data_IF_263864949471
#
_entry.id   IF_263864949471
#
_cell.length_a   1.000
_cell.length_b   1.000
_cell.length_c   1.000
_cell.angle_alpha   90.00
_cell.angle_beta   90.00
_cell.angle_gamma   90.00
#
_symmetry.space_group_name_H-M   'P 1'
#
loop_
_entity.id
_entity.type
_entity.pdbx_description
1 polymer ?
#
# COMPACT_ATOMS: atom_id res chain seq x y z
N UNK A 1 16.19 5.40 3.09
CA UNK A 1 14.74 6.11 3.09
C UNK A 1 13.37 5.36 3.72
N UNK A 2 12.86 5.91 4.05
CA UNK A 2 11.86 5.44 4.74
C UNK A 2 9.94 5.05 3.63
N UNK A 3 9.67 4.30 3.63
CA UNK A 3 8.19 4.22 2.76
C UNK A 3 7.07 5.75 2.67
N UNK A 4 7.56 6.10 3.96
CA UNK A 4 7.09 7.14 3.77
C UNK A 4 7.38 8.30 2.81
N UNK A 5 8.40 8.07 2.25
CA UNK A 5 8.83 9.41 1.28
C UNK A 5 8.61 8.79 -0.31
N UNK A 6 8.44 7.54 -0.38
CA UNK A 6 7.92 7.07 -1.37
C UNK A 6 6.39 7.51 -1.60
N UNK A 7 5.71 7.03 -0.50
CA UNK A 7 4.28 7.56 -0.46
C UNK A 7 3.90 9.31 -0.79
N UNK A 8 4.68 10.25 -0.14
CA UNK A 8 5.19 11.33 -0.49
C UNK A 8 5.48 11.69 -1.86
N UNK A 9 6.40 11.04 -2.22
CA UNK A 9 6.99 10.98 -3.63
C UNK A 9 5.72 10.54 -4.92
N UNK A 10 4.43 9.65 -4.68
CA UNK A 10 3.44 9.70 -5.12
C UNK A 10 2.41 10.39 -4.96
N UNK A 11 2.13 10.84 -4.05
CA UNK A 11 1.73 12.21 -3.68
C UNK A 11 1.70 13.37 -4.62
N UNK A 12 3.36 13.80 -4.88
CA UNK A 12 3.77 15.16 -4.94
C UNK A 12 3.42 14.55 -6.69
N UNK A 13 3.77 13.72 -7.25
CA UNK A 13 3.65 13.03 -9.10
C UNK A 13 1.98 13.11 -9.11
N UNK A 14 0.69 13.26 -8.70
CA UNK A 14 -0.28 13.06 -8.63
C UNK A 14 -0.31 11.58 -8.86
N UNK A 15 0.36 10.69 -8.14
CA UNK A 15 -0.31 8.80 -8.73
C UNK A 15 -0.59 8.41 -7.27
N UNK A 16 -0.84 9.34 -6.34
CA UNK A 16 -1.07 8.38 -4.59
C UNK A 16 -2.96 8.30 -5.06
N UNK A 17 -2.97 7.09 -4.42
CA UNK A 17 -4.25 6.79 -4.28
C UNK A 17 -4.91 6.31 -2.66
N UNK A 18 -5.68 6.63 -1.82
CA UNK A 18 -6.31 6.17 -0.50
C UNK A 18 -7.21 5.34 -0.84
N UNK A 19 -6.79 4.42 -0.51
CA UNK A 19 -8.04 2.73 -0.19
C UNK A 19 -8.52 3.08 1.19
N UNK A 20 -9.82 3.64 1.60
CA UNK A 20 -10.09 3.57 2.79
C UNK A 20 -11.47 2.88 3.08
N UNK A 21 -11.29 2.01 4.42
CA UNK A 21 -12.27 1.33 4.92
C UNK A 21 -13.19 1.75 5.94
N UNK A 22 -13.98 0.93 7.08
CA UNK A 22 -14.75 1.36 7.70
C UNK A 22 -13.82 2.03 8.92
N UNK A 23 -12.67 1.39 9.52
CA UNK A 23 -11.83 1.50 10.23
C UNK A 23 -11.39 3.04 9.88
N UNK A 24 -10.94 3.96 8.88
CA UNK A 24 -11.10 5.01 8.30
C UNK A 24 -12.18 6.02 9.16
N UNK A 25 -13.61 5.85 8.65
CA UNK A 25 -14.43 6.55 9.06
C UNK A 25 -14.51 6.41 10.72
N UNK A 26 -14.11 5.38 11.06
CA UNK A 26 -14.07 5.53 12.87
C UNK A 26 -12.84 6.05 13.40
N UNK A 27 -11.92 6.12 12.56
CA UNK A 27 -10.57 7.25 13.21
C UNK A 27 -11.23 8.68 13.24
N UNK A 28 -11.82 9.00 12.25
CA UNK A 28 -11.93 10.32 12.09
C UNK A 28 -13.52 11.21 12.46
N UNK A 29 -13.99 9.82 12.99
CA UNK A 29 -15.34 10.30 13.84
C UNK A 29 -15.46 9.70 15.31
N UNK A 30 -13.68 9.62 15.95
CA UNK A 30 -13.88 9.25 17.37
C UNK A 30 -14.95 7.40 17.47
N UNK A 31 -14.99 6.83 16.55
CA UNK A 31 -15.42 5.56 16.77
C UNK A 31 -16.90 5.66 16.72
N UNK A 32 -17.38 7.06 16.40
CA UNK A 32 -19.45 7.28 15.91
C UNK A 32 -19.54 6.32 15.52
N UNK A 33 -18.58 6.04 13.70
CA UNK A 33 -19.05 5.46 12.44
C UNK A 33 -19.28 3.87 13.16
N UNK A 34 -20.53 3.09 12.93
CA UNK A 34 -20.36 1.67 13.10
C UNK A 34 -19.12 0.72 12.23
N UNK A 35 -18.94 -0.35 12.96
CA UNK A 35 -18.55 -1.48 12.43
C UNK A 35 -19.62 -2.20 11.13
N UNK A 36 -18.95 -2.42 10.19
CA UNK A 36 -19.72 -3.85 9.74
C UNK A 36 -20.59 -4.19 10.23
N UNK A 37 -20.33 -5.16 11.42
CA UNK A 37 -20.98 -6.00 12.27
C UNK A 37 -22.15 -5.32 12.98
N UNK A 38 -21.82 -4.33 13.77
CA UNK A 38 -22.09 -3.08 14.32
C UNK A 38 -23.57 -2.31 14.07
N UNK A 39 -23.26 -2.18 12.58
CA UNK A 39 -24.30 -1.48 11.56
C UNK A 39 -25.39 -2.62 11.41
N UNK A 40 -24.95 -3.80 11.13
CA UNK A 40 -25.85 -5.03 10.85
C UNK A 40 -26.53 -5.39 11.86
N UNK A 41 -26.47 -5.08 13.58
CA UNK A 41 -26.77 -5.48 14.39
C UNK A 41 -27.87 -3.99 14.61
N UNK A 42 -27.44 -2.85 14.50
CA UNK A 42 -28.17 -1.72 14.33
C UNK A 42 -29.60 -2.08 13.42
N UNK A 43 -29.39 -2.72 12.30
CA UNK A 43 -30.41 -2.86 11.17
C UNK A 43 -32.06 -4.29 12.01
N UNK A 44 -30.87 -4.72 12.65
CA UNK A 44 -31.89 -5.67 13.96
C UNK A 44 -32.81 -5.28 14.74
N UNK A 45 -32.18 -4.12 15.03
CA UNK A 45 -33.03 -3.32 15.81
C UNK A 45 -34.01 -2.55 15.35
N UNK A 46 -34.52 -2.22 13.94
CA UNK A 46 -35.93 -2.47 13.06
C UNK A 46 -36.48 -3.00 12.81
N UNK A 47 -36.13 -4.24 12.64
CA UNK A 47 -37.33 -5.65 12.85
C UNK A 47 -38.01 -5.80 14.14
N UNK A 48 -39.24 -7.13 13.80
CA UNK A 48 -40.34 -7.05 14.61
C UNK A 48 -39.80 -7.76 16.18
N UNK A 49 -38.56 -8.25 15.86
CA UNK A 49 -38.20 -9.62 16.60
C UNK A 49 -36.35 -9.52 16.83
N UNK A 50 -35.89 -8.05 17.08
CA UNK A 50 -34.55 -7.90 17.10
C UNK A 50 -33.45 -9.03 18.07
N UNK A 51 -33.73 -8.81 18.70
CA UNK A 51 -33.12 -10.02 19.64
C UNK A 51 -32.99 -11.51 19.71
N UNK A 52 -34.23 -11.98 19.02
CA UNK A 52 -34.29 -13.44 18.42
C UNK A 52 -33.10 -13.32 17.03
N UNK A 53 -33.05 -11.95 16.02
CA UNK A 53 -32.36 -11.87 14.87
C UNK A 53 -31.17 -11.96 15.64
N UNK A 54 -30.44 -10.91 16.21
CA UNK A 54 -29.25 -10.90 16.54
C UNK A 54 -28.48 -12.47 17.02
N UNK A 55 -29.72 -12.68 17.98
CA UNK A 55 -28.51 -14.63 18.65
C UNK A 55 -28.68 -15.00 17.44
N UNK A 56 -29.33 -14.96 16.43
CA UNK A 56 -29.40 -16.50 15.23
C UNK A 56 -28.49 -15.71 14.54
N UNK A 57 -27.92 -14.45 14.40
CA UNK A 57 -26.96 -14.22 13.00
C UNK A 57 -25.97 -13.95 13.49
N UNK A 58 -25.78 -13.01 15.08
CA UNK A 58 -24.16 -12.83 15.77
C UNK A 58 -23.96 -13.18 17.16
N UNK A 59 -24.02 -14.93 17.39
CA UNK A 59 -24.02 -16.02 17.88
C UNK A 59 -22.77 -15.45 19.15
N UNK A 60 -23.36 -15.12 20.70
CA UNK A 60 -21.29 -14.77 21.04
C UNK A 60 -21.11 -16.14 21.06
N UNK A 61 -19.32 -16.25 20.89
CA UNK A 61 -18.32 -17.00 21.16
C UNK A 61 -18.73 -18.40 20.51
N UNK A 62 -19.42 -18.36 19.73
CA UNK A 62 -19.83 -19.40 18.68
C UNK A 62 -19.61 -19.27 17.24
N UNK A 63 -18.76 -20.39 16.57
CA UNK A 63 -18.61 -20.44 14.92
C UNK A 63 -20.10 -19.72 14.27
N UNK A 64 -19.85 -18.49 13.71
CA UNK A 64 -20.49 -18.24 13.22
C UNK A 64 -21.27 -18.95 11.71
N UNK A 65 -22.19 -19.19 11.51
CA UNK A 65 -22.44 -20.00 10.24
C UNK A 65 -22.68 -19.31 9.15
N UNK A 66 -22.76 -17.99 9.18
CA UNK A 66 -23.25 -17.09 8.14
C UNK A 66 -21.83 -16.32 7.94
N UNK A 67 -21.80 -15.54 6.39
CA UNK A 67 -20.78 -14.52 6.08
C UNK A 67 -21.76 -13.28 6.93
N UNK A 68 -20.77 -12.03 6.91
CA UNK A 68 -21.43 -10.88 7.09
C UNK A 68 -22.30 -10.07 6.10
N UNK A 69 -21.86 -10.67 4.74
CA UNK A 69 -22.90 -10.31 4.06
C UNK A 69 -24.47 -11.27 3.43
N UNK A 70 -24.30 -12.50 4.20
CA UNK A 70 -25.48 -13.19 4.03
C UNK A 70 -26.64 -12.81 5.20
N UNK A 71 -25.41 -12.62 6.59
CA UNK A 71 -26.43 -11.84 7.78
C UNK A 71 -26.97 -11.01 7.13
N UNK A 72 -26.21 -10.37 6.23
CA UNK A 72 -26.99 -8.39 5.65
C UNK A 72 -28.28 -8.99 4.76
N UNK A 73 -28.23 -10.24 3.93
CA UNK A 73 -29.17 -10.66 3.07
C UNK A 73 -30.66 -10.97 3.85
N UNK A 74 -30.17 -11.91 5.39
CA UNK A 74 -31.42 -12.07 5.86
C UNK A 74 -31.94 -10.78 6.82
N UNK A 75 -31.27 -10.16 7.03
CA UNK A 75 -31.63 -8.79 7.55
C UNK A 75 -32.35 -8.29 6.72
N UNK A 76 -32.05 -8.04 5.78
CA UNK A 76 -33.22 -7.45 4.22
C UNK A 76 -34.32 -8.03 3.96
N UNK A 77 -34.37 -9.26 4.10
CA UNK A 77 -35.95 -10.09 4.45
C UNK A 77 -36.29 -9.76 5.46
N UNK A 78 -36.10 -9.80 6.42
CA UNK A 78 -36.75 -9.35 7.85
C UNK A 78 -37.39 -8.14 7.95
N UNK A 79 -36.41 -7.19 7.09
CA UNK A 79 -37.07 -5.64 6.95
C UNK A 79 -37.93 -5.78 6.21
N UNK A 80 -37.92 -6.12 4.67
CA UNK A 80 -39.03 -6.09 4.02
C UNK A 80 -40.50 -6.58 4.41
N UNK A 81 -40.80 -7.54 4.89
CA UNK A 81 -41.83 -7.93 5.57
C UNK A 81 -42.17 -6.54 6.41
N UNK A 82 -41.67 -5.84 7.00
CA UNK A 82 -42.11 -4.12 7.53
C UNK A 82 -42.05 -3.25 6.78
N UNK A 83 -42.20 -3.21 5.53
CA UNK A 83 -41.84 -2.50 4.37
C UNK A 83 -40.80 -1.71 4.21
N UNK A 84 -40.11 -1.89 4.55
CA UNK A 84 -38.13 -1.20 5.05
C UNK A 84 -37.09 -1.77 4.47
N UNK A 85 -36.42 -0.86 3.55
CA UNK A 85 -35.30 -1.52 2.73
C UNK A 85 -34.01 -1.12 3.69
N UNK A 86 -33.67 -2.27 3.39
CA UNK A 86 -32.03 -2.32 4.57
C UNK A 86 -31.24 -0.83 3.53
N UNK A 87 -31.41 -1.18 2.85
CA UNK A 87 -30.07 -0.07 1.94
C UNK A 87 -30.72 1.80 2.48
N UNK A 88 -31.79 1.66 2.63
CA UNK A 88 -32.70 3.25 3.08
C UNK A 88 -32.12 3.54 4.79
N UNK A 89 -32.77 2.57 4.95
CA UNK A 89 -32.47 2.48 6.79
C UNK A 89 -30.61 2.56 6.90
N UNK A 90 -30.02 1.82 6.23
CA UNK A 90 -28.22 2.25 6.40
C UNK A 90 -27.68 3.47 6.29
N UNK A 91 -28.20 4.07 4.94
CA UNK A 91 -28.31 5.53 4.19
C UNK A 91 -28.64 6.76 5.51
N UNK A 92 -29.73 6.57 6.20
CA UNK A 92 -30.65 7.37 6.88
C UNK A 92 -29.50 7.13 8.36
N UNK A 93 -29.13 5.96 8.66
CA UNK A 93 -28.28 6.01 10.00
C UNK A 93 -27.15 6.72 9.74
N UNK A 94 -25.72 6.10 8.59
CA UNK A 94 -24.82 6.90 8.10
C UNK A 94 -24.53 8.04 8.00
N UNK A 95 -25.84 8.72 7.29
CA UNK A 95 -25.99 10.35 6.69
C UNK A 95 -25.75 10.70 8.08
N UNK A 96 -25.92 10.46 10.09
CA UNK A 96 -25.84 10.72 11.23
C UNK A 96 -24.57 11.87 11.55
N UNK A 97 -23.65 10.13 10.95
CA UNK A 97 -22.49 10.13 11.80
C UNK A 97 -21.42 11.41 10.98
N UNK A 98 -21.12 12.47 11.86
CA UNK A 98 -19.95 13.59 11.74
C UNK A 98 -18.73 13.37 12.38
N UNK A 99 -18.01 13.93 11.24
CA UNK A 99 -16.67 14.39 11.94
C UNK A 99 -16.64 14.17 13.36
N UNK A 100 -15.66 13.83 13.73
CA UNK A 100 -15.46 14.15 15.88
C UNK A 100 -13.78 14.13 15.81
N UNK A 101 -13.19 14.52 17.18
CA UNK A 101 -11.79 14.81 17.45
C UNK A 101 -11.38 15.75 16.67
N UNK A 102 -9.82 15.70 16.71
CA UNK A 102 -8.68 16.31 16.03
C UNK A 102 -8.12 16.12 15.08
N UNK A 103 -8.78 16.10 13.23
CA UNK A 103 -8.61 15.88 12.22
C UNK A 103 -8.17 16.70 11.12
N UNK A 104 -7.06 17.86 12.16
CA UNK A 104 -6.39 18.90 11.13
C UNK A 104 -5.17 18.70 10.48
N UNK A 105 -4.69 17.27 11.06
CA UNK A 105 -3.51 16.62 10.22
C UNK A 105 -3.73 15.86 8.96
N UNK A 106 -5.18 15.32 8.90
CA UNK A 106 -5.67 15.00 7.76
C UNK A 106 -6.54 15.53 6.95
N UNK A 107 -7.16 17.31 7.50
CA UNK A 107 -7.43 17.81 7.03
C UNK A 107 -6.53 19.02 6.01
N UNK A 108 -5.41 18.96 6.69
CA UNK A 108 -4.24 19.42 6.33
C UNK A 108 -3.72 19.00 4.68
N UNK A 109 -3.48 17.71 4.68
CA UNK A 109 -3.19 17.17 3.43
C UNK A 109 -4.27 16.68 2.55
N UNK A 110 -5.42 16.40 2.73
CA UNK A 110 -6.80 17.04 2.01
C UNK A 110 -7.36 17.71 1.48
N UNK A 111 -6.93 18.68 1.68
CA UNK A 111 -7.18 20.40 1.17
C UNK A 111 -6.10 20.75 0.21
N UNK A 112 -4.70 20.36 0.57
CA UNK A 112 -3.79 20.69 0.23
C UNK A 112 -2.97 20.04 -1.54
N UNK A 113 -3.08 19.05 -1.14
CA UNK A 113 -2.58 17.94 -2.41
C UNK A 113 -3.91 17.45 -3.23
N UNK A 114 -3.40 17.31 -4.57
CA UNK A 114 -4.85 16.54 -5.19
C UNK A 114 -4.40 14.75 -5.37
N UNK A 115 -5.78 14.05 -4.81
CA UNK A 115 -5.30 12.88 -4.43
C UNK A 115 -6.93 12.02 -5.34
N UNK A 116 -6.66 10.58 -5.59
CA UNK A 116 -7.88 9.38 -5.76
C UNK A 116 -8.09 9.13 -4.43
N UNK A 117 -9.40 8.52 -4.32
CA UNK A 117 -10.15 7.58 -3.08
C UNK A 117 -11.24 6.62 -3.76
N UNK A 118 -10.61 5.38 -3.49
CA UNK A 118 -11.24 4.39 -3.23
C UNK A 118 -12.06 4.30 -1.76
N UNK A 119 -13.09 4.23 -1.78
CA UNK A 119 -13.76 3.88 -0.62
C UNK A 119 -14.82 2.87 -1.06
N UNK A 120 -14.58 2.25 -0.08
CA UNK A 120 -15.73 0.94 0.40
C UNK A 120 -17.32 1.49 1.15
N UNK A 121 -16.74 2.51 2.38
CA UNK A 121 -17.51 3.37 3.38
C UNK A 121 -18.51 4.42 2.47
N UNK A 122 -20.10 4.27 2.80
CA UNK A 122 -20.90 4.35 2.39
C UNK A 122 -20.75 6.04 2.41
N UNK A 123 -20.49 6.48 4.11
CA UNK A 123 -20.75 7.82 4.45
C UNK A 123 -19.59 8.62 3.47
N UNK A 124 -20.07 10.39 3.88
CA UNK A 124 -19.21 11.27 3.01
C UNK A 124 -18.06 12.39 3.86
N UNK A 125 -17.20 11.30 5.15
CA UNK A 125 -16.75 11.84 5.98
C UNK A 125 -15.33 12.77 4.81
N UNK A 126 -14.78 11.84 4.14
CA UNK A 126 -13.82 12.00 3.34
C UNK A 126 -13.65 13.08 2.93
N UNK A 127 -15.15 13.42 1.98
CA UNK A 127 -15.58 14.48 1.20
C UNK A 127 -15.39 15.83 2.10
N UNK A 128 -16.24 15.51 3.23
CA UNK A 128 -16.48 17.09 4.22
C UNK A 128 -14.47 17.63 4.54
N UNK A 129 -13.87 16.45 4.46
CA UNK A 129 -12.31 16.93 4.97
C UNK A 129 -11.63 17.27 3.97
N UNK A 130 -11.84 16.91 2.86
CA UNK A 130 -11.25 17.60 1.67
C UNK A 130 -11.65 19.17 0.83
N UNK A 131 -12.58 19.44 2.29
CA UNK A 131 -13.35 20.83 1.58
C UNK A 131 -14.68 20.61 -0.06
N UNK A 132 -15.29 21.37 0.70
CA UNK A 132 -16.63 20.94 -0.14
C UNK A 132 -16.18 22.41 -1.14
N UNK A 133 -15.82 22.15 -2.74
CA UNK A 133 -15.95 22.69 -3.89
C UNK A 133 -15.01 22.01 -5.22
N UNK A 134 -13.82 21.25 -4.64
CA UNK A 134 -12.96 20.96 -5.52
C UNK A 134 -12.93 19.32 -5.55
N UNK A 135 -14.18 18.30 -5.29
CA UNK A 135 -14.09 17.34 -4.55
C UNK A 135 -14.92 16.94 -5.29
N UNK A 136 -15.02 15.63 -5.87
CA UNK A 136 -16.03 14.57 -6.65
C UNK A 136 -16.13 13.44 -6.30
N UNK A 137 -17.61 13.12 -5.51
CA UNK A 137 -17.81 11.67 -5.21
C UNK A 137 -18.61 10.98 -6.35
N UNK A 138 -18.03 9.96 -6.36
CA UNK A 138 -18.80 8.87 -7.92
C UNK A 138 -19.19 7.61 -6.92
N UNK A 139 -20.46 7.49 -7.10
CA UNK A 139 -20.88 6.41 -6.61
C UNK A 139 -21.71 5.56 -7.94
N UNK A 140 -21.90 4.14 -7.95
CA UNK A 140 -23.04 3.69 -8.90
C UNK A 140 -24.05 3.94 -8.83
N UNK A 141 -25.09 4.31 -9.97
CA UNK A 141 -26.17 4.96 -9.97
C UNK A 141 -26.54 6.60 -10.69
N UNK A 142 -25.07 7.15 -10.48
CA UNK A 142 -25.07 8.49 -10.33
C UNK A 142 -24.38 8.90 -11.99
N UNK A 143 -24.72 9.80 -12.19
CA UNK A 143 -23.55 10.38 -13.43
C UNK A 143 -22.30 10.44 -13.42
N UNK A 144 -21.68 10.43 -13.70
CA UNK A 144 -19.86 10.61 -14.25
C UNK A 144 -19.41 11.81 -14.24
N UNK A 145 -18.98 12.93 -13.38
CA UNK A 145 -18.53 14.26 -13.85
C UNK A 145 -17.33 14.32 -14.66
N UNK A 146 -17.51 14.99 -15.71
CA UNK A 146 -16.52 14.97 -17.09
C UNK A 146 -15.14 16.40 -16.65
N UNK A 147 -15.59 16.93 -15.55
CA UNK A 147 -14.58 18.16 -15.66
C UNK A 147 -13.62 17.60 -14.97
N UNK A 148 -12.61 18.30 -14.68
CA UNK A 148 -11.22 17.65 -13.43
C UNK A 148 -11.33 18.67 -12.01
N UNK A 149 -11.00 17.19 -10.94
CA UNK A 149 -11.11 18.15 -9.85
C UNK A 149 -10.57 17.66 -9.04
N UNK A 150 -9.67 18.21 -8.09
CA UNK A 150 -8.36 17.79 -6.99
C UNK A 150 -8.59 16.45 -6.61
N UNK A 151 -9.95 16.42 -5.71
CA UNK A 151 -9.99 15.19 -5.18
C UNK A 151 -11.31 14.55 -6.09
N UNK A 152 -11.29 13.27 -6.25
CA UNK A 152 -12.20 12.17 -6.71
C UNK A 152 -12.31 10.86 -5.54
N UNK A 153 -13.26 10.58 -5.63
CA UNK A 153 -13.55 9.63 -4.52
C UNK A 153 -14.31 8.63 -5.30
N UNK A 154 -14.03 7.63 -5.35
CA UNK A 154 -15.19 6.46 -5.73
C UNK A 154 -15.32 5.51 -4.62
N UNK A 155 -16.73 5.64 -5.01
CA UNK A 155 -17.33 4.94 -3.32
C UNK A 155 -18.01 3.42 -4.24
N UNK A 156 -16.94 2.06 -4.26
CA UNK A 156 -17.10 1.45 -5.15
C UNK A 156 -18.21 0.69 -4.76
N UNK A 157 -18.67 0.48 -3.48
CA UNK A 157 -19.91 -0.18 -2.35
C UNK A 157 -21.29 0.73 -2.73
N UNK A 158 -21.22 1.86 -3.50
CA UNK A 158 -22.22 2.87 -3.22
C UNK A 158 -22.01 4.29 -2.27
N UNK A 159 -23.19 4.59 -2.42
CA UNK A 159 -22.78 6.07 -1.19
C UNK A 159 -24.33 6.14 -0.80
N UNK A 160 -24.13 6.49 0.40
CA UNK A 160 -25.67 7.43 1.13
C UNK A 160 -26.71 8.42 0.09
N UNK A 161 -25.43 8.72 -1.18
CA UNK A 161 -26.18 9.67 -2.27
C UNK A 161 -27.61 8.90 -2.88
N UNK A 162 -26.92 7.40 -2.96
CA UNK A 162 -28.00 6.24 -4.12
C UNK A 162 -27.97 5.27 -3.30
N UNK A 163 -28.43 5.30 -2.45
CA UNK A 163 -29.41 4.59 -1.71
C UNK A 163 -29.32 2.42 -2.25
N UNK A 164 -30.11 2.67 -3.09
CA UNK A 164 -30.46 1.58 -4.05
C UNK A 164 -29.61 0.78 -4.70
N UNK A 165 -28.50 2.11 -4.62
CA UNK A 165 -27.28 1.26 -5.54
C UNK A 165 -26.07 0.77 -4.57
N UNK A 166 -26.40 1.00 -3.48
CA UNK A 166 -25.38 0.72 -2.50
C UNK A 166 -25.08 -1.36 -2.24
N UNK A 167 -24.05 -1.56 -2.08
CA UNK A 167 -23.54 -3.31 -2.10
C UNK A 167 -23.28 -3.50 -0.75
N UNK A 168 -24.66 -4.14 -0.12
CA UNK A 168 -25.03 -4.27 0.97
C UNK A 168 -25.03 -6.36 1.09
N UNK A 169 -25.85 -6.38 0.66
CA UNK A 169 -26.36 -8.01 0.66
C UNK A 169 -25.59 -8.78 0.01
N UNK A 170 -25.72 -10.19 0.37
CA UNK A 170 -25.19 -11.01 -0.55
C UNK A 170 -24.80 -11.44 -1.59
N UNK A 171 -26.78 -11.04 -2.15
CA UNK A 171 -27.16 -10.48 -3.75
C UNK A 171 -26.56 -9.74 -4.10
N UNK A 172 -26.39 -8.75 -3.69
CA UNK A 172 -25.66 -7.27 -4.17
C UNK A 172 -24.14 -7.51 -4.93
N UNK A 173 -23.14 -8.14 -3.66
CA UNK A 173 -21.95 -8.54 -3.99
C UNK A 173 -21.80 -9.66 -5.04
N UNK A 174 -22.58 -10.19 -5.13
CA UNK A 174 -22.86 -11.55 -6.47
C UNK A 174 -22.86 -10.51 -7.54
N UNK A 175 -23.39 -9.81 -7.86
CA UNK A 175 -24.00 -9.00 -8.99
C UNK A 175 -22.64 -8.15 -8.89
N UNK A 176 -22.27 -7.50 -7.98
CA UNK A 176 -20.55 -6.20 -7.82
C UNK A 176 -19.77 -6.93 -8.79
N UNK A 177 -19.33 -8.38 -8.31
CA UNK A 177 -18.78 -9.37 -8.59
C UNK A 177 -18.69 -9.86 -9.40
N UNK A 178 -19.94 -10.05 -10.35
CA UNK A 178 -20.17 -10.47 -11.79
C UNK A 178 -19.96 -9.12 -12.68
N UNK A 179 -20.58 -8.23 -12.29
CA UNK A 179 -20.97 -6.85 -13.45
C UNK A 179 -19.76 -6.45 -14.03
N UNK A 180 -19.61 -6.10 -15.29
CA UNK A 180 -18.25 -5.37 -15.37
C UNK A 180 -18.96 -4.18 -15.52
N UNK A 181 -19.19 -3.22 -14.26
CA UNK A 181 -19.45 -2.27 -14.12
C UNK A 181 -18.11 -1.21 -14.28
N UNK A 182 -18.29 0.26 -14.51
CA UNK A 182 -16.98 1.25 -14.93
C UNK A 182 -16.42 1.05 -13.27
N UNK A 183 -17.06 0.94 -12.17
CA UNK A 183 -15.95 1.17 -11.07
C UNK A 183 -15.24 0.00 -10.55
N UNK A 184 -15.62 -1.71 -11.10
CA UNK A 184 -14.73 -2.68 -10.97
C UNK A 184 -13.53 -1.98 -11.98
N UNK A 185 -14.10 -2.16 -13.63
CA UNK A 185 -12.79 -1.83 -14.36
C UNK A 185 -11.94 -0.28 -13.60
N UNK A 186 -12.59 0.67 -13.38
CA UNK A 186 -11.88 1.83 -12.65
C UNK A 186 -10.87 1.68 -11.51
N UNK A 187 -11.61 0.61 -10.87
CA UNK A 187 -10.96 0.32 -9.17
C UNK A 187 -9.57 -0.72 -10.04
N UNK A 188 -9.53 -1.48 -10.88
CA UNK A 188 -8.54 -2.10 -11.45
C UNK A 188 -7.12 -1.53 -12.15
N UNK A 189 -7.97 -0.23 -12.64
CA UNK A 189 -6.58 0.67 -13.26
C UNK A 189 -6.16 1.61 -12.42
N UNK A 190 -6.57 2.29 -11.22
CA UNK A 190 -6.51 3.08 -10.22
C UNK A 190 -5.48 2.13 -9.37
N UNK A 191 -5.35 0.67 -9.22
CA UNK A 191 -4.85 0.26 -8.91
C UNK A 191 -3.16 -0.14 -9.49
N UNK A 192 -3.25 0.23 -11.02
CA UNK A 192 -2.00 -0.20 -11.53
C UNK A 192 -1.20 1.31 -11.74
N UNK A 193 -2.46 2.52 -11.52
CA UNK A 193 -2.09 3.58 -12.16
C UNK A 193 -1.08 4.36 -10.89
N UNK A 194 -1.23 3.90 -9.75
CA UNK A 194 -1.38 4.53 -8.33
C UNK A 194 -0.27 4.10 -7.87
N UNK A 195 0.20 4.66 -6.72
CA UNK A 195 0.37 4.44 -5.18
C UNK A 195 -0.74 4.36 -4.36
N UNK A 196 -1.02 2.63 -3.64
CA UNK A 196 -2.76 2.43 -3.04
C UNK A 196 -1.66 2.68 -1.66
N UNK A 197 -2.15 3.47 -1.04
CA UNK A 197 -2.20 3.18 0.37
C UNK A 197 -3.68 2.48 0.91
N UNK A 198 -3.49 1.82 1.76
CA UNK A 198 -4.67 0.87 1.89
C UNK A 198 -5.13 1.54 3.95
N UNK A 199 -5.79 1.83 4.07
CA UNK A 199 -6.13 2.95 5.75
C UNK A 199 -7.79 2.36 6.27
N UNK A 200 -7.58 1.79 7.38
CA UNK A 200 -8.64 1.72 8.11
C UNK A 200 -9.72 0.61 7.40
N UNK A 201 -8.88 -0.23 7.03
CA UNK A 201 -9.72 -1.41 6.15
C UNK A 201 -8.97 -3.25 6.55
N UNK A 202 -10.40 -3.89 6.72
CA UNK A 202 -9.54 -5.31 7.16
C UNK A 202 -9.03 -6.11 5.97
N UNK A 203 -7.91 -6.82 6.16
CA UNK A 203 -7.52 -7.67 5.14
C UNK A 203 -8.15 -8.95 5.02
N UNK A 204 -8.59 -9.21 5.98
CA UNK A 204 -9.53 -10.32 6.13
C UNK A 204 -10.66 -10.65 5.21
N UNK A 205 -10.81 -9.42 4.73
CA UNK A 205 -12.26 -9.31 3.60
C UNK A 205 -12.05 -9.97 2.03
N UNK A 206 -12.97 -10.46 2.02
CA UNK A 206 -12.92 -11.41 0.45
C UNK A 206 -13.22 -10.70 -0.56
N UNK A 207 -13.46 -9.54 -0.66
CA UNK A 207 -13.88 -8.75 -1.77
C UNK A 207 -12.54 -8.24 -1.98
N UNK A 208 -11.62 -7.14 -1.23
CA UNK A 208 -10.23 -7.06 -1.40
C UNK A 208 -9.70 -7.47 -2.14
N UNK A 209 -9.48 -8.98 -1.18
CA UNK A 209 -8.71 -9.89 -1.78
C UNK A 209 -9.07 -10.60 -3.22
N UNK A 210 -10.12 -10.96 -3.77
CA UNK A 210 -10.78 -10.98 -4.77
C UNK A 210 -10.03 -9.93 -5.92
N UNK A 211 -10.26 -8.73 -5.47
CA UNK A 211 -10.04 -7.52 -6.40
C UNK A 211 -8.25 -7.56 -6.65
N UNK A 212 -7.95 -7.59 -5.95
CA UNK A 212 -5.92 -8.13 -5.36
C UNK A 212 -5.52 -8.89 -6.13
N UNK A 213 -6.49 -10.17 -5.95
CA UNK A 213 -5.82 -11.33 -6.22
C UNK A 213 -5.60 -11.47 -7.85
N UNK A 214 -6.76 -10.56 -8.35
CA UNK A 214 -6.64 -9.94 -10.18
C UNK A 214 -5.40 -9.48 -10.03
N UNK A 215 -5.21 -8.34 -9.91
CA UNK A 215 -4.23 -7.50 -9.63
C UNK A 215 -2.70 -8.26 -9.73
N UNK A 216 -2.47 -8.87 -8.97
CA UNK A 216 -1.44 -9.77 -8.47
C UNK A 216 -0.79 -10.84 -10.24
N UNK A 217 -2.44 -11.17 -10.81
CA UNK A 217 -1.52 -12.09 -11.60
C UNK A 217 -1.13 -11.50 -12.88
N UNK A 218 -1.51 -9.83 -13.12
CA UNK A 218 -1.31 -9.05 -13.80
C UNK A 218 0.51 -8.58 -13.79
N UNK A 219 0.67 -7.99 -12.45
CA UNK A 219 1.65 -7.46 -11.89
C UNK A 219 2.64 -8.12 -12.15
N UNK A 220 2.89 -9.26 -12.18
CA UNK A 220 4.06 -10.17 -12.62
C UNK A 220 4.45 -9.82 -14.06
N UNK A 221 4.00 -9.42 -14.57
CA UNK A 221 4.11 -9.16 -16.16
C UNK A 221 4.98 -7.54 -16.45
N UNK A 222 4.55 -7.10 -15.53
CA UNK A 222 4.71 -5.61 -15.73
C UNK A 222 4.77 -4.25 -14.48
N UNK A 223 6.17 -4.56 -13.84
CA UNK A 223 6.57 -3.38 -13.46
C UNK A 223 6.35 -2.91 -12.00
N UNK A 224 7.40 -3.63 -10.75
CA UNK A 224 7.59 -3.25 -9.78
C UNK A 224 6.35 -4.14 -9.08
N UNK A 225 6.55 -5.02 -7.83
CA UNK A 225 5.75 -5.72 -7.52
C UNK A 225 4.90 -5.68 -6.21
N UNK A 226 5.18 -3.87 -5.80
CA UNK A 226 4.41 -3.66 -4.55
C UNK A 226 4.45 -2.08 -4.55
N UNK A 227 3.38 -1.41 -5.40
CA UNK A 227 2.11 -0.50 -5.01
C UNK A 227 1.62 -0.02 -4.29
N UNK A 228 1.22 -1.47 -3.42
CA UNK A 228 0.44 -1.06 -2.30
C UNK A 228 0.99 -1.41 -1.48
N UNK A 229 0.51 -0.43 -0.04
CA UNK A 229 0.80 -0.46 1.30
C UNK A 229 -0.07 -0.37 2.06
N UNK A 230 -0.51 -1.38 2.99
CA UNK A 230 -1.32 -1.44 3.94
C UNK A 230 -0.68 -0.93 5.21
N UNK A 231 -1.51 -0.14 5.96
CA UNK A 231 -1.40 0.86 7.59
C UNK A 231 -2.18 0.25 8.15
N UNK A 232 -1.54 -0.28 9.30
CA UNK A 232 -2.29 -1.37 10.44
C UNK A 232 -1.77 -0.54 11.69
N UNK A 233 -3.45 0.01 12.69
CA UNK A 233 -2.96 0.39 13.99
C UNK A 233 -2.32 -0.54 15.02
N UNK A 234 -2.18 -1.82 14.60
CA UNK A 234 -1.83 -3.36 15.48
C UNK A 234 -0.64 -4.05 14.89
N UNK A 235 0.43 -4.53 15.65
CA UNK A 235 1.40 -5.13 15.00
C UNK A 235 0.48 -6.32 14.51
N UNK A 236 1.36 -6.56 13.31
CA UNK A 236 0.89 -8.06 12.18
C UNK A 236 1.75 -9.20 12.21
N UNK A 237 1.60 -10.69 12.77
CA UNK A 237 2.62 -11.74 12.55
C UNK A 237 3.31 -11.32 11.50
N UNK A 238 4.77 -11.63 11.37
CA UNK A 238 5.56 -11.76 10.06
C UNK A 238 5.54 -13.12 8.92
N UNK A 239 4.45 -13.70 9.56
CA UNK A 239 3.80 -14.84 8.67
C UNK A 239 2.83 -14.31 7.65
N UNK A 240 2.23 -13.35 8.64
CA UNK A 240 0.54 -13.29 7.75
C UNK A 240 1.27 -11.78 6.94
N UNK A 241 2.40 -10.77 7.18
CA UNK A 241 3.09 -10.10 6.52
C UNK A 241 3.48 -10.86 5.07
N UNK A 242 4.20 -12.06 5.26
CA UNK A 242 4.92 -12.33 4.37
C UNK A 242 3.91 -13.15 3.85
N UNK A 243 2.16 -13.52 3.87
CA UNK A 243 1.51 -13.53 3.16
C UNK A 243 0.88 -12.80 2.51
N UNK A 244 0.25 -11.82 2.67
CA UNK A 244 0.23 -10.92 2.25
C UNK A 244 1.08 -10.39 0.79
N UNK A 245 2.10 -9.97 1.35
CA UNK A 245 3.66 -9.87 0.19
C UNK A 245 3.18 -10.76 -0.76
N UNK A 246 3.51 -12.36 -0.04
CA UNK A 246 3.69 -13.18 -1.31
C UNK A 246 2.52 -13.11 -1.91
N UNK A 247 1.29 -13.44 -1.79
CA UNK A 247 -0.06 -13.49 -2.45
C UNK A 247 -0.97 -12.37 -3.00
N UNK A 248 -0.91 -11.04 -2.82
CA UNK A 248 -0.80 -10.02 -3.08
C UNK A 248 0.41 -8.54 -3.36
N UNK A 249 1.28 -9.06 -3.05
CA UNK A 249 2.32 -8.00 -3.25
C UNK A 249 1.84 -6.49 -2.32
N UNK A 250 1.41 -6.88 -1.85
CA UNK A 250 1.07 -5.67 -0.30
C UNK A 250 2.23 -5.96 0.60
N UNK A 251 2.63 -4.29 0.82
CA UNK A 251 3.42 -4.13 1.93
C UNK A 251 2.93 -3.75 3.12
N UNK A 252 3.38 -4.35 4.32
CA UNK A 252 2.81 -3.82 5.63
C UNK A 252 3.37 -2.90 6.27
N UNK A 253 2.81 -1.50 6.87
CA UNK A 253 2.91 -0.69 7.95
C UNK A 253 2.50 -0.82 9.19
N UNK A 254 2.73 -1.69 10.48
CA UNK A 254 2.12 -1.77 11.48
C UNK A 254 2.02 -1.13 12.30
N UNK A 255 1.52 -0.71 13.51
CA UNK A 255 1.70 0.33 14.65
C UNK A 255 1.19 1.68 14.41
N UNK A 256 0.96 2.50 13.42
CA UNK A 256 0.63 3.56 12.90
C UNK A 256 -1.03 3.57 12.74
N UNK A 257 -1.29 4.76 13.28
CA UNK A 257 -3.01 5.23 12.86
C UNK A 257 -3.04 5.61 12.25
N UNK A 258 -4.15 5.90 12.02
CA UNK A 258 -4.32 6.91 10.37
C UNK A 258 -4.08 8.37 10.57
N UNK A 259 -3.96 9.37 11.69
CA UNK A 259 -3.15 10.49 12.25
C UNK A 259 -2.13 10.41 12.26
N UNK A 260 -1.62 9.51 12.82
CA UNK A 260 0.13 9.10 12.62
C UNK A 260 0.26 8.95 10.75
N UNK A 261 -0.15 8.40 10.53
CA UNK A 261 -0.13 8.09 9.54
C UNK A 261 0.10 9.78 8.58
N UNK A 262 -0.72 10.39 8.02
CA UNK A 262 -0.81 11.78 8.16
C UNK A 262 0.07 12.44 8.76
N UNK A 263 0.32 12.61 9.90
CA UNK A 263 1.34 13.04 10.54
C UNK A 263 3.05 13.38 9.73
N UNK A 264 3.26 11.54 9.41
CA UNK A 264 4.35 11.50 9.26
C UNK A 264 4.43 11.89 7.82
N UNK A 265 3.65 11.40 7.20
CA UNK A 265 3.16 12.19 6.13
C UNK A 265 3.85 13.43 5.26
N UNK A 266 2.79 14.60 5.62
CA UNK A 266 3.10 15.67 6.15
C UNK A 266 4.38 16.61 6.53
N UNK A 267 4.82 15.62 7.38
CA UNK A 267 6.48 15.97 7.44
C UNK A 267 7.73 15.57 6.69
N UNK A 268 7.25 14.53 5.54
CA UNK A 268 7.89 14.49 4.45
C UNK A 268 7.85 14.69 2.80
N UNK A 269 6.56 15.61 3.42
CA UNK A 269 6.30 15.94 1.78
C UNK A 269 7.03 17.15 1.03
N UNK A 270 7.69 18.38 1.75
CA UNK A 270 8.54 19.09 1.13
C UNK A 270 9.68 18.56 0.89
N UNK A 271 10.74 17.60 1.57
CA UNK A 271 11.58 16.88 0.88
C UNK A 271 11.22 15.92 -0.42
N UNK A 272 10.50 15.66 -0.45
CA UNK A 272 9.93 14.90 -1.79
C UNK A 272 10.07 15.64 -2.78
N UNK A 273 9.02 17.00 -2.00
CA UNK A 273 8.68 18.03 -3.56
C UNK A 273 9.74 18.68 -4.34
N UNK A 274 11.09 18.95 -3.04
CA UNK A 274 12.05 19.17 -4.08
C UNK A 274 13.02 18.37 -5.21
N UNK A 275 12.41 16.97 -4.86
CA UNK A 275 13.26 15.34 -5.21
C UNK A 275 12.97 15.24 -6.70
N UNK A 276 10.95 15.58 -6.96
CA UNK A 276 10.48 15.00 -7.72
C UNK A 276 10.98 15.06 -9.20
N UNK A 277 10.78 16.26 -9.43
CA UNK A 277 11.19 17.45 -10.88
C UNK A 277 12.85 16.73 -11.17
N UNK A 278 13.38 16.78 -10.60
CA UNK A 278 14.91 16.44 -10.57
C UNK A 278 14.98 15.42 -11.04
N UNK A 279 14.33 14.24 -10.16
CA UNK A 279 14.82 13.06 -10.40
C UNK A 279 13.98 12.57 -11.78
N UNK A 280 13.08 13.05 -11.82
CA UNK A 280 12.45 12.50 -13.26
C UNK A 280 13.18 12.95 -14.53
N UNK A 281 13.97 14.05 -14.30
CA UNK A 281 14.70 15.11 -15.46
C UNK A 281 15.82 14.13 -15.52
N UNK A 282 16.62 13.53 -14.79
CA UNK A 282 17.69 13.50 -14.62
C UNK A 282 17.63 11.31 -15.12
N UNK A 283 16.48 10.70 -14.53
CA UNK A 283 16.24 9.74 -14.85
C UNK A 283 16.31 9.63 -16.95
N UNK A 284 15.46 10.30 -17.21
CA UNK A 284 15.30 10.42 -18.53
C UNK A 284 16.41 11.15 -19.31
N UNK A 285 17.71 11.85 -18.83
CA UNK A 285 18.60 12.14 -19.29
C UNK A 285 19.40 10.96 -19.56
N UNK A 286 19.53 9.89 -18.29
CA UNK A 286 20.16 8.71 -18.24
C UNK A 286 20.11 7.87 -19.55
N UNK A 287 18.65 7.40 -19.74
CA UNK A 287 17.85 6.79 -20.50
C UNK A 287 17.74 7.22 -21.87
N UNK A 288 17.78 8.20 -22.40
CA UNK A 288 17.83 8.35 -23.43
C UNK A 288 18.96 9.20 -24.22
N UNK A 289 19.92 9.78 -23.18
CA UNK A 289 21.36 10.26 -23.36
C UNK A 289 22.27 10.09 -23.06
N UNK A 290 22.28 8.57 -22.53
CA UNK A 290 23.09 7.77 -22.29
C UNK A 290 24.02 8.62 -21.21
N UNK A 291 23.57 9.31 -20.32
CA UNK A 291 23.93 10.47 -19.22
C UNK A 291 24.79 9.21 -17.93
N UNK A 292 25.36 9.76 -17.32
CA UNK A 292 25.78 9.15 -15.98
C UNK A 292 25.52 9.81 -14.95
N UNK A 293 25.01 9.19 -14.05
CA UNK A 293 25.01 9.86 -12.25
C UNK A 293 26.58 10.48 -11.85
N UNK A 294 26.46 11.63 -11.04
CA UNK A 294 27.71 11.95 -10.52
C UNK A 294 28.08 11.04 -9.60
N UNK A 295 29.27 10.82 -8.83
CA UNK A 295 29.73 10.36 -7.98
C UNK A 295 29.12 11.01 -6.41
N UNK A 296 29.11 12.58 -6.45
CA UNK A 296 28.38 13.53 -5.59
C UNK A 296 27.20 12.50 -5.87
N UNK A 297 26.74 12.61 -6.48
CA UNK A 297 24.70 12.24 -5.98
C UNK A 297 24.77 10.32 -5.79
N UNK A 298 25.66 9.76 -6.51
CA UNK A 298 25.98 8.33 -5.53
C UNK A 298 26.17 8.28 -4.06
N UNK A 299 27.02 9.11 -3.74
CA UNK A 299 27.00 8.61 -2.36
C UNK A 299 26.07 9.11 -1.55
N UNK A 300 25.12 9.80 -1.80
CA UNK A 300 23.73 10.01 -0.81
C UNK A 300 22.85 8.49 -0.76
N UNK A 301 22.43 8.56 0.05
CA UNK A 301 21.81 7.59 0.95
C UNK A 301 20.67 7.32 -0.22
N UNK A 302 19.46 8.54 0.23
CA UNK A 302 18.61 8.90 -0.97
C UNK A 302 18.46 8.65 -2.16
N UNK A 303 19.81 8.43 -3.73
CA UNK A 303 19.60 8.91 -4.70
C UNK A 303 19.10 7.50 -5.23
N UNK A 304 19.54 6.33 -4.64
CA UNK A 304 19.18 5.50 -5.53
C UNK A 304 17.66 5.09 -5.04
N UNK A 305 17.08 5.49 -4.34
CA UNK A 305 15.24 4.94 -4.03
C UNK A 305 14.63 6.36 -4.91
N UNK A 306 15.22 7.49 -5.15
CA UNK A 306 15.25 8.79 -6.06
C UNK A 306 14.93 7.75 -7.53
N UNK A 307 16.11 6.96 -7.63
CA UNK A 307 16.50 6.41 -9.13
C UNK A 307 15.40 5.35 -9.23
N UNK A 308 14.56 4.83 -8.44
CA UNK A 308 14.07 3.64 -8.53
C UNK A 308 12.30 4.55 -8.62
N UNK A 309 12.17 5.24 -7.81
CA UNK A 309 10.83 6.40 -7.65
C UNK A 309 10.69 6.79 -9.13
N UNK A 310 11.67 7.60 -10.08
CA UNK A 310 11.44 8.01 -10.79
C UNK A 310 11.22 7.08 -12.06
N UNK A 311 12.20 5.77 -12.07
CA UNK A 311 11.95 4.95 -13.38
C UNK A 311 10.35 4.76 -13.60
N UNK A 312 9.61 4.40 -12.51
CA UNK A 312 8.13 4.12 -12.08
C UNK A 312 7.24 5.12 -12.62
N UNK A 313 7.65 6.51 -12.48
CA UNK A 313 6.79 7.91 -12.88
C UNK A 313 6.92 7.95 -14.20
N UNK A 314 7.85 7.79 -14.85
CA UNK A 314 8.21 7.86 -16.20
C UNK A 314 7.86 6.50 -17.04
N UNK A 315 7.21 5.48 -16.26
CA UNK A 315 6.35 4.12 -16.80
C UNK A 315 7.39 2.99 -17.19
N UNK A 316 8.51 2.95 -16.86
CA UNK A 316 9.49 2.31 -17.45
C UNK A 316 9.78 0.89 -16.66
N UNK A 317 9.95 -0.16 -17.31
CA UNK A 317 10.26 -1.18 -16.49
C UNK A 317 11.65 -1.19 -15.61
N UNK A 318 11.23 -1.57 -14.61
CA UNK A 318 12.70 -1.59 -13.83
C UNK A 318 13.53 -3.03 -14.60
N UNK A 319 12.97 -4.01 -15.21
CA UNK A 319 13.82 -5.05 -16.00
C UNK A 319 14.16 -4.41 -17.40
N UNK A 320 13.30 -3.35 -17.89
CA UNK A 320 14.23 -3.12 -19.07
C UNK A 320 15.39 -2.92 -19.87
N UNK A 321 15.99 -3.59 -20.64
CA UNK A 321 17.38 -3.75 -20.89
C UNK A 321 18.07 -2.16 -20.33
N UNK A 322 17.77 -0.99 -20.85
CA UNK A 322 18.50 0.01 -20.83
C UNK A 322 18.19 0.64 -19.07
N UNK A 323 17.61 0.32 -18.80
CA UNK A 323 17.17 0.22 -17.02
C UNK A 323 17.91 -0.23 -16.04
N UNK A 324 18.21 -1.66 -16.76
CA UNK A 324 19.21 -2.53 -15.97
C UNK A 324 20.54 -2.40 -16.25
N UNK A 325 21.14 -1.27 -17.35
CA UNK A 325 22.09 -1.05 -17.76
C UNK A 325 22.57 0.09 -17.01
N UNK A 326 21.38 1.03 -16.72
CA UNK A 326 21.65 2.18 -15.66
C UNK A 326 21.79 2.01 -14.06
N UNK A 327 21.18 1.22 -13.83
CA UNK A 327 20.91 0.85 -12.51
C UNK A 327 22.18 -0.21 -12.16
N UNK A 328 22.70 -1.09 -13.08
CA UNK A 328 23.83 -1.89 -13.05
C UNK A 328 25.62 -0.90 -12.84
N UNK A 329 25.21 0.58 -13.95
CA UNK A 329 26.46 1.32 -13.71
C UNK A 329 26.26 1.84 -12.46
N UNK A 330 25.27 2.23 -11.95
CA UNK A 330 25.16 3.29 -10.58
C UNK A 330 24.97 2.00 -9.33
N UNK A 331 24.63 1.08 -9.57
CA UNK A 331 25.25 -0.03 -8.23
C UNK A 331 27.21 -0.55 -8.43
N UNK A 332 27.68 -0.39 -9.67
CA UNK A 332 29.31 -0.82 -9.83
C UNK A 332 29.61 0.53 -9.49
N UNK A 333 29.18 1.90 -9.54
CA UNK A 333 29.26 2.53 -9.33
C UNK A 333 29.47 3.31 -7.39
N UNK A 334 28.31 2.66 -6.86
CA UNK A 334 28.32 2.70 -5.47
C UNK A 334 29.23 1.75 -4.53
N UNK A 335 29.70 0.37 -5.13
CA UNK A 335 30.18 -0.56 -5.07
C UNK A 335 32.27 0.03 -5.09
N UNK A 336 32.38 0.99 -5.91
CA UNK A 336 33.42 1.47 -6.18
C UNK A 336 34.07 2.41 -4.65
N UNK A 337 32.82 3.19 -4.48
CA UNK A 337 32.49 4.27 -3.64
C UNK A 337 32.98 3.53 -1.91
N UNK A 338 32.61 2.32 -2.00
CA UNK A 338 33.09 1.48 -0.73
C UNK A 338 34.58 1.08 -0.42
N UNK A 339 34.88 1.22 -1.50
CA UNK A 339 36.78 1.01 -1.52
C UNK A 339 37.32 1.75 -1.36
N UNK A 340 37.14 3.46 -1.31
CA UNK A 340 37.71 4.53 -0.99
C UNK A 340 38.15 4.99 0.73
N UNK A 341 39.43 5.28 0.93
CA UNK A 341 39.37 5.81 2.45
C UNK A 341 38.20 6.39 2.62
N UNK A 342 38.13 5.93 4.24
CA UNK A 342 36.79 6.61 5.46
C UNK A 342 35.25 6.09 4.34
N UNK A 343 35.23 5.04 3.77
CA UNK A 343 33.78 5.28 2.97
C UNK A 343 32.51 4.33 4.28
N UNK A 344 33.12 4.54 5.14
CA UNK A 344 32.16 3.89 6.20
C UNK A 344 30.59 3.93 6.05
N UNK A 345 29.96 4.95 5.53
CA UNK A 345 28.87 4.87 5.40
C UNK A 345 28.43 4.52 3.97
N UNK A 346 29.31 4.65 3.08
CA UNK A 346 28.89 3.86 1.46
C UNK A 346 28.65 2.68 1.87
N UNK A 347 28.89 1.54 2.58
CA UNK A 347 29.20 -0.03 2.92
C UNK A 347 27.56 -0.28 3.56
N UNK A 348 26.91 1.11 4.18
CA UNK A 348 25.50 0.97 5.00
C UNK A 348 24.68 1.41 3.55
N UNK A 349 24.94 2.56 2.99
CA UNK A 349 24.00 2.83 1.97
C UNK A 349 23.67 1.71 0.72
N UNK A 350 24.79 1.14 0.32
CA UNK A 350 24.52 -0.11 -0.90
C UNK A 350 23.66 -1.10 0.10
N UNK A 351 23.99 -1.86 1.18
CA UNK A 351 22.84 -2.89 1.75
C UNK A 351 21.97 -2.18 2.21
N UNK A 352 21.45 -0.89 2.22
CA UNK A 352 19.99 -0.83 2.23
C UNK A 352 19.45 -0.60 0.78
N UNK A 353 20.31 -0.28 -0.09
CA UNK A 353 20.05 -0.34 -1.56
C UNK A 353 19.60 -1.57 -2.17
N UNK A 354 20.19 -2.50 -1.84
CA UNK A 354 19.86 -4.04 -2.12
C UNK A 354 18.85 -4.43 -1.20
N UNK A 355 18.69 -4.15 0.09
CA UNK A 355 17.56 -4.59 0.68
C UNK A 355 16.48 -3.83 -0.05
N UNK A 356 16.32 -2.59 -0.18
CA UNK A 356 15.12 -2.00 -0.73
C UNK A 356 14.49 -2.55 -2.12
N UNK A 357 15.76 -2.77 -2.87
CA UNK A 357 15.08 -3.34 -4.17
C UNK A 357 14.87 -4.87 -3.79
N UNK A 358 15.43 -5.68 -3.25
CA UNK A 358 14.71 -6.79 -2.90
C UNK A 358 13.51 -7.12 -2.09
N UNK A 359 12.82 -5.87 -1.47
CA UNK A 359 11.99 -5.61 -0.92
C UNK A 359 10.85 -5.38 -1.44
N UNK A 360 10.81 -4.89 -3.13
CA UNK A 360 9.80 -4.25 -4.07
C UNK A 360 9.96 -4.99 -5.28
N UNK A 361 10.94 -5.84 -5.88
CA UNK A 361 10.74 -6.70 -6.90
C UNK A 361 10.99 -8.01 -6.53
N UNK A 362 10.75 -8.71 -6.99
CA UNK A 362 10.99 -10.47 -7.20
C UNK A 362 12.12 -10.59 -8.04
N UNK A 363 13.19 -10.89 -8.06
CA UNK A 363 14.20 -10.87 -8.66
C UNK A 363 14.24 -11.82 -9.69
N UNK A 364 14.18 -13.18 -9.30
CA UNK A 364 13.99 -14.51 -9.83
C UNK A 364 13.71 -14.23 -11.16
N UNK A 365 14.39 -14.91 -12.54
CA UNK A 365 13.98 -14.80 -13.61
C UNK A 365 14.32 -12.95 -14.48
N UNK A 366 14.48 -12.22 -13.30
CA UNK A 366 14.85 -11.27 -14.13
C UNK A 366 16.01 -11.01 -14.93
N UNK A 367 15.88 -9.49 -15.31
CA UNK A 367 17.45 -9.30 -16.33
C UNK A 367 18.27 -8.82 -15.31
N UNK A 368 18.22 -8.11 -13.94
CA UNK A 368 18.66 -7.74 -13.52
C UNK A 368 19.53 -8.51 -11.80
N UNK A 369 19.05 -9.46 -12.08
CA UNK A 369 19.39 -10.64 -10.92
C UNK A 369 20.49 -11.31 -10.73
N UNK A 370 21.33 -11.08 -11.71
CA UNK A 370 22.98 -11.11 -11.90
C UNK A 370 23.47 -9.96 -11.12
N UNK A 371 23.35 -8.93 -11.75
CA UNK A 371 23.76 -7.66 -10.98
C UNK A 371 23.38 -7.61 -9.66
N UNK A 372 22.53 -7.99 -8.80
CA UNK A 372 22.05 -7.53 -7.98
C UNK A 372 22.84 -8.81 -6.83
N UNK A 373 22.82 -10.18 -7.77
CA UNK A 373 23.17 -11.40 -6.85
C UNK A 373 24.80 -10.92 -6.47
N UNK A 374 25.41 -10.44 -7.09
CA UNK A 374 26.70 -10.42 -7.09
C UNK A 374 27.27 -8.78 -6.58
N UNK A 375 26.37 -7.81 -6.30
CA UNK A 375 26.14 -6.99 -5.49
C UNK A 375 26.08 -7.11 -4.35
N UNK A 376 25.25 -8.01 -3.65
CA UNK A 376 24.92 -8.43 -2.53
C UNK A 376 25.72 -9.38 -1.81
N UNK A 377 26.44 -10.25 -2.72
CA UNK A 377 27.70 -11.04 -2.10
C UNK A 377 28.81 -10.04 -1.98
N UNK A 378 28.94 -9.35 -3.01
CA UNK A 378 30.00 -7.82 -2.15
C UNK A 378 29.65 -7.29 -1.08
N UNK A 379 28.54 -6.87 -0.42
CA UNK A 379 27.97 -5.77 0.40
C UNK A 379 28.20 -6.91 1.88
N UNK A 380 27.55 -8.16 1.69
CA UNK A 380 27.39 -9.23 2.31
C UNK A 380 29.06 -10.01 3.38
N UNK A 381 30.03 -9.98 1.95
CA UNK A 381 31.28 -9.90 2.08
C UNK A 381 32.58 -8.94 2.94
N UNK A 382 31.37 -7.85 3.08
CA UNK A 382 32.58 -6.68 3.72
C UNK A 382 31.91 -5.89 4.64
N UNK A 383 30.55 -7.09 5.57
CA UNK A 383 30.08 -6.61 6.53
C UNK A 383 30.58 -7.74 7.86
N UNK A 384 30.91 -7.09 8.98
CA UNK A 384 30.74 -7.81 10.25
C UNK A 384 29.86 -7.69 11.74
N UNK A 385 29.29 -8.81 12.02
CA UNK A 385 29.33 -8.61 13.27
C UNK A 385 29.65 -7.48 14.50
N UNK A 386 30.90 -8.25 14.70
CA UNK A 386 31.83 -7.31 15.28
C UNK A 386 32.70 -5.95 14.72
N UNK A 387 33.37 -4.97 15.68
CA UNK A 387 34.07 -3.72 15.06
C UNK A 387 35.17 -4.61 14.35
N UNK A 388 35.59 -4.99 13.18
CA UNK A 388 36.84 -5.39 12.56
C UNK A 388 37.21 -3.79 11.02
N UNK A 389 38.58 -3.35 11.19
CA UNK A 389 38.80 -2.84 10.45
C UNK A 389 38.52 -3.52 8.70
N UNK A 390 38.07 -2.11 8.03
CA UNK A 390 37.42 -2.77 6.87
C UNK A 390 36.39 -3.86 6.30
N UNK A 391 35.85 -3.81 8.02
CA UNK A 391 34.10 -4.89 7.78
C UNK A 391 33.21 -3.35 8.32
N UNK A 392 31.92 -3.58 7.74
CA UNK A 392 30.88 -2.30 7.89
C UNK A 392 29.72 -2.77 9.07
N UNK A 393 30.05 -3.11 9.99
CA UNK A 393 29.31 -3.73 11.42
C UNK A 393 28.24 -3.26 11.49
N UNK A 394 27.49 -1.71 10.75
CA UNK A 394 26.56 -0.60 9.94
C UNK A 394 25.69 -1.60 8.78
N UNK A 395 26.28 -1.98 7.88
CA UNK A 395 26.10 -2.41 7.25
C UNK A 395 25.44 -4.60 7.44
N UNK A 396 26.29 -4.69 8.41
CA UNK A 396 25.40 -6.25 9.12
C UNK A 396 24.69 -5.51 9.77
N UNK A 397 24.31 -4.86 10.68
CA UNK A 397 23.12 -4.58 11.34
C UNK A 397 22.28 -4.00 10.28
N UNK A 398 21.86 -3.11 9.48
CA UNK A 398 21.11 -3.23 8.23
C UNK A 398 20.28 -4.56 7.87
N UNK A 399 21.12 -5.47 7.07
CA UNK A 399 20.68 -6.67 6.92
C UNK A 399 20.32 -7.44 7.66
N UNK A 400 20.51 -7.43 9.00
CA UNK A 400 20.32 -8.26 10.08
C UNK A 400 18.89 -7.92 10.38
N UNK A 401 18.38 -6.76 10.78
CA UNK A 401 17.42 -5.93 10.92
C UNK A 401 16.35 -5.88 10.01
N UNK A 402 17.01 -5.94 8.52
CA UNK A 402 15.88 -5.59 7.82
C UNK A 402 15.68 -6.97 6.74
N UNK A 403 16.17 -8.35 6.92
CA UNK A 403 16.48 -9.05 6.05
C UNK A 403 14.79 -10.42 6.57
N UNK A 404 14.30 -9.69 7.55
CA UNK A 404 13.17 -10.27 7.36
C UNK A 404 12.35 -9.49 6.60
N UNK A 405 12.11 -8.57 6.33
CA UNK A 405 11.15 -7.62 5.52
C UNK A 405 11.21 -7.65 4.10
N UNK A 406 12.82 -8.23 3.74
CA UNK A 406 13.20 -8.92 1.79
C UNK A 406 12.01 -9.95 1.81
N UNK A 407 11.44 -9.98 0.52
CA UNK A 407 10.27 -10.62 -0.02
C UNK A 407 11.10 -12.36 -0.40
N UNK A 408 9.93 -12.98 0.49
CA UNK A 408 10.79 -14.67 0.75
C UNK A 408 11.43 -15.30 -0.29
N UNK A 409 10.58 -15.50 -1.47
CA UNK A 409 11.54 -15.75 -2.81
C UNK A 409 13.03 -15.07 -3.07
N UNK A 410 12.89 -13.74 -2.39
CA UNK A 410 14.38 -13.55 -2.90
C UNK A 410 15.46 -14.17 -1.66
N UNK A 411 14.73 -13.94 -0.80
CA UNK A 411 15.78 -14.35 0.69
C UNK A 411 16.20 -15.84 0.46
N UNK A 412 15.29 -16.88 -0.54
CA UNK A 412 15.45 -18.31 -1.09
C UNK A 412 17.08 -18.04 -2.16
N UNK A 413 16.76 -17.37 -3.15
CA UNK A 413 17.56 -16.89 -4.27
C UNK A 413 18.85 -16.46 -3.54
N UNK A 414 19.05 -15.38 -2.42
CA UNK A 414 19.98 -14.99 -1.74
C UNK A 414 20.56 -15.75 -0.40
N UNK A 415 19.83 -16.47 -0.02
CA UNK A 415 20.75 -17.53 0.75
C UNK A 415 21.58 -18.53 -0.12
N UNK A 416 20.93 -19.13 -1.37
CA UNK A 416 21.49 -20.50 -2.02
C UNK A 416 22.60 -19.87 -2.64
N UNK A 417 22.40 -18.55 -3.30
CA UNK A 417 23.55 -17.92 -3.87
C UNK A 417 24.70 -17.82 -3.45
N UNK A 418 24.39 -17.31 -1.58
CA UNK A 418 25.31 -16.52 -0.84
C UNK A 418 26.35 -18.40 -0.21
N UNK A 419 25.40 -18.91 -0.30
CA UNK A 419 26.11 -20.50 0.35
C UNK A 419 27.23 -20.98 -0.56
N UNK A 420 26.76 -21.22 -1.59
CA UNK A 420 27.39 -21.05 -2.89
C UNK A 420 29.14 -20.18 -2.86
N UNK A 421 28.92 -19.27 -3.02
CA UNK A 421 30.00 -18.21 -3.13
C UNK A 421 30.80 -17.31 -2.56
N UNK A 422 30.19 -17.07 -0.88
CA UNK A 422 30.45 -16.84 0.52
C UNK A 422 31.54 -17.65 1.49
N UNK A 423 32.63 -17.31 1.85
CA UNK A 423 32.78 -17.87 3.31
C UNK A 423 33.00 -17.23 4.14
N UNK A 424 32.18 -15.92 4.83
CA UNK A 424 32.03 -15.16 5.42
C UNK A 424 31.01 -15.69 6.20
N UNK A 425 31.89 -16.18 7.43
CA UNK A 425 30.78 -16.76 8.36
C UNK A 425 29.35 -16.22 8.93
N UNK A 426 29.92 -14.44 9.04
CA UNK A 426 28.56 -13.47 9.09
C UNK A 426 27.53 -13.72 8.42
N UNK A 427 28.05 -13.45 6.67
CA UNK A 427 27.24 -13.51 5.74
C UNK A 427 26.28 -14.87 5.94
N UNK A 428 26.95 -15.75 5.97
CA UNK A 428 26.80 -17.37 6.44
C UNK A 428 25.58 -17.74 7.24
N UNK A 429 25.75 -16.73 8.58
CA UNK A 429 25.06 -17.09 9.77
C UNK A 429 23.70 -15.99 9.64
N UNK A 430 23.74 -14.71 8.51
CA UNK A 430 22.44 -14.17 8.31
C UNK A 430 21.69 -14.76 7.63
N UNK A 431 21.60 -15.28 6.71
CA UNK A 431 20.70 -16.14 5.39
C UNK A 431 20.41 -17.02 5.58
N UNK A 432 21.08 -17.89 6.83
CA UNK A 432 19.86 -18.70 7.73
C UNK A 432 18.89 -18.52 8.49
N UNK A 433 18.68 -17.21 8.64
CA UNK A 433 17.79 -16.75 9.74
C UNK A 433 16.45 -17.01 8.99
N UNK A 434 15.26 -17.53 9.33
CA UNK A 434 14.33 -17.89 8.65
C UNK A 434 13.33 -16.45 9.11
#
# INVERSE_FOLDING_TARGET
>A
MSPFFEIAYAAVSNSLCLFTGTGFSKAISENEAPSWKGLLESMCDLTDKPEELKAGLFPNGEVNSLSLEEAAQVISIELEKNGKSIHEEIAALIKTIKLKGDNSSIAKFLTAWPFTVISTNYDKLIETLSGEGDCYSLSPGLPIPRSEARVKVYHVHGSVDSPVNMVVTSNDYFQFINSESYFSKKLSTILHENCVVILGYSLGDNNLKSILSNYKGFSKNHVISSNIIFISRTAINKHVKDYYSHCYGIRVMDEISVHQFFEKLEATLDSARSKVEPSISNIKKVIIENKIYSESYVRNENSFYEIILSIAAIGKSIDDKSIVAALGKVIEMKIKLTCENHAWDQYTHLAEWLIYLANILELKGTTIESIYLNATLKSMNSMSQETYVGYSWQAYKSWSEKWLGIIASNRILIRNYVEKNSTSPDALLLVKRN
#
